data_IF_386435833056
#
_entry.id   IF_386435833056
#
_cell.length_a   1.000
_cell.length_b   1.000
_cell.length_c   1.000
_cell.angle_alpha   90.00
_cell.angle_beta   90.00
_cell.angle_gamma   90.00
#
_symmetry.space_group_name_H-M   'P 1'
#
loop_
_entity.id
_entity.type
_entity.pdbx_description
1 polymer ?
#
# COMPACT_ATOMS: atom_id res chain seq x y z
N UNK A 1 -10.53 9.42 -9.68
CA UNK A 1 -11.83 8.39 -9.32
C UNK A 1 -11.58 7.98 -7.59
N UNK A 2 -12.17 7.88 -7.09
CA UNK A 2 -12.35 7.29 -5.74
C UNK A 2 -11.61 5.72 -5.59
N UNK A 3 -10.40 5.53 -4.85
CA UNK A 3 -9.68 4.18 -4.52
C UNK A 3 -10.94 3.30 -3.34
N UNK A 4 -10.98 4.07 -2.55
CA UNK A 4 -11.71 3.99 -1.29
C UNK A 4 -12.90 2.56 -1.49
N UNK A 5 -13.44 1.56 -0.77
CA UNK A 5 -14.01 0.88 -0.66
C UNK A 5 -14.92 0.65 0.77
N UNK A 6 -15.95 1.09 0.68
CA UNK A 6 -16.89 0.99 2.38
C UNK A 6 -16.53 -0.06 3.04
N UNK A 7 -16.82 -0.97 2.68
CA UNK A 7 -16.42 -2.86 3.26
C UNK A 7 -15.33 -2.96 3.49
N UNK A 8 -14.07 -1.59 3.13
CA UNK A 8 -12.71 -1.92 3.37
C UNK A 8 -12.31 -0.38 3.94
N UNK A 9 -12.42 0.21 5.10
CA UNK A 9 -12.37 1.50 5.27
C UNK A 9 -11.14 2.00 5.39
N UNK A 10 -9.98 1.25 5.98
CA UNK A 10 -8.51 1.44 5.50
C UNK A 10 -8.14 2.24 4.08
N UNK A 11 -8.76 1.55 3.08
CA UNK A 11 -8.39 1.31 1.47
C UNK A 11 -8.24 3.29 1.39
N UNK A 12 -9.38 4.09 2.65
CA UNK A 12 -8.83 5.81 2.49
C UNK A 12 -7.57 5.66 1.92
N UNK A 13 -7.09 4.80 2.53
CA UNK A 13 -5.13 5.58 2.72
C UNK A 13 -4.86 5.01 0.48
N UNK A 14 -5.24 4.21 0.33
CA UNK A 14 -4.86 4.17 -1.00
C UNK A 14 -5.28 5.65 -1.89
N UNK A 15 -6.08 6.34 -1.70
CA UNK A 15 -6.29 7.38 -2.44
C UNK A 15 -5.18 9.06 -1.65
N UNK A 16 -4.87 8.65 -0.38
CA UNK A 16 -4.12 9.38 -0.23
C UNK A 16 -3.03 9.15 -0.67
N UNK A 17 -2.02 7.98 -0.87
CA UNK A 17 -0.86 7.30 -1.33
C UNK A 17 -0.44 8.01 -2.76
N UNK A 18 -2.36 7.92 -3.28
CA UNK A 18 -2.60 8.35 -5.11
C UNK A 18 -1.99 9.91 -4.96
N UNK A 19 -2.71 10.61 -4.39
CA UNK A 19 -2.80 11.86 -4.04
C UNK A 19 -1.18 12.64 -3.31
N UNK A 20 -0.45 11.52 -2.75
CA UNK A 20 0.57 12.26 -2.63
C UNK A 20 2.06 11.92 -3.75
N UNK A 21 1.31 10.74 -4.58
CA UNK A 21 2.10 10.85 -6.19
C UNK A 21 2.14 11.36 -6.81
N UNK A 22 0.75 11.80 -6.98
CA UNK A 22 0.25 13.19 -7.63
C UNK A 22 0.49 14.43 -7.68
N UNK A 23 0.82 14.56 -6.57
CA UNK A 23 0.74 16.59 -5.46
C UNK A 23 2.44 17.20 -6.27
N UNK A 24 3.58 15.78 -6.84
CA UNK A 24 4.86 16.40 -7.06
C UNK A 24 5.90 15.30 -8.11
N UNK A 25 5.80 15.33 -9.41
CA UNK A 25 6.32 14.83 -10.25
C UNK A 25 7.83 14.26 -10.11
N UNK A 26 8.56 15.17 -9.34
CA UNK A 26 10.21 14.99 -8.46
C UNK A 26 9.81 13.69 -7.96
N UNK A 27 8.69 13.77 -6.85
CA UNK A 27 8.46 12.80 -5.58
C UNK A 27 8.13 11.64 -6.13
N UNK A 28 7.01 11.78 -7.37
CA UNK A 28 6.95 10.48 -8.23
C UNK A 28 7.88 9.85 -8.75
N UNK A 29 8.98 10.39 -9.07
CA UNK A 29 10.18 10.18 -9.80
C UNK A 29 10.80 9.28 -8.81
N UNK A 30 11.14 9.80 -7.57
CA UNK A 30 12.27 9.29 -6.46
C UNK A 30 11.08 7.91 -6.10
N UNK A 31 9.97 8.24 -6.18
CA UNK A 31 9.29 6.65 -5.25
C UNK A 31 9.19 5.45 -6.26
N UNK A 32 9.56 5.97 -8.05
CA UNK A 32 9.20 4.69 -9.26
C UNK A 32 10.78 4.25 -8.67
N UNK A 33 11.71 5.07 -8.85
CA UNK A 33 13.44 4.45 -8.85
C UNK A 33 13.40 4.23 -7.73
N UNK A 34 12.51 4.28 -6.12
CA UNK A 34 13.13 3.80 -4.95
C UNK A 34 11.90 2.66 -4.90
N UNK A 35 10.74 2.07 -5.11
CA UNK A 35 10.09 0.99 -5.03
C UNK A 35 10.63 0.03 -5.84
N UNK A 36 10.84 0.44 -7.74
CA UNK A 36 10.95 -0.46 -8.52
C UNK A 36 10.35 -1.43 -8.64
N UNK A 37 9.03 -1.75 -8.36
CA UNK A 37 7.95 -2.87 -8.03
C UNK A 37 6.75 -2.72 -8.20
N UNK A 38 6.25 -3.22 -8.66
CA UNK A 38 4.23 -3.61 -8.43
C UNK A 38 4.00 -4.15 -7.19
N UNK A 39 3.51 -3.41 -5.96
CA UNK A 39 2.69 -3.96 -5.04
C UNK A 39 1.13 -3.92 -4.88
N UNK A 40 1.14 -5.47 -4.82
CA UNK A 40 -0.10 -5.28 -4.97
C UNK A 40 -0.51 -5.45 -3.31
N UNK A 41 -1.62 -5.32 -3.04
CA UNK A 41 -2.40 -5.35 -1.38
C UNK A 41 -3.68 -6.32 -1.75
N UNK A 42 -3.86 -7.56 -1.10
CA UNK A 42 -5.49 -8.15 -0.71
C UNK A 42 -5.37 -8.12 0.65
N UNK A 43 -6.55 -6.93 1.04
CA UNK A 43 -7.53 -6.71 2.21
C UNK A 43 -8.39 -7.99 2.31
N UNK A 44 -8.55 -8.26 3.79
CA UNK A 44 -9.81 -9.22 4.25
C UNK A 44 -10.23 -8.56 5.30
N UNK A 45 -11.76 -8.35 4.93
CA UNK A 45 -12.13 -7.34 6.21
C UNK A 45 -12.79 -8.83 7.28
N UNK A 46 -13.68 -7.66 8.13
CA UNK A 46 -14.41 -8.83 9.65
C UNK A 46 -15.31 -10.05 8.34
N UNK A 47 -16.22 -9.51 7.75
CA UNK A 47 -16.93 -10.12 6.93
C UNK A 47 -16.28 -11.75 6.28
N UNK A 48 -15.29 -11.70 5.87
CA UNK A 48 -14.78 -12.33 5.10
C UNK A 48 -14.26 -12.27 4.15
N UNK A 49 -14.61 -10.98 3.63
CA UNK A 49 -14.49 -10.47 2.03
C UNK A 49 -12.80 -10.34 1.77
N UNK A 50 -12.99 -10.51 0.28
CA UNK A 50 -11.36 -10.17 0.19
C UNK A 50 -11.62 -8.50 -1.39
N UNK A 51 -10.86 -8.16 -0.96
CA UNK A 51 -10.51 -7.18 -2.10
C UNK A 51 -9.17 -6.46 -2.40
N UNK A 52 -8.33 -5.95 -3.39
CA UNK A 52 -7.35 -5.84 -3.88
C UNK A 52 -7.29 -4.31 -4.41
N UNK A 53 -6.28 -4.05 -3.96
CA UNK A 53 -5.48 -2.43 -4.66
C UNK A 53 -3.76 -2.81 -4.75
N UNK A 54 -3.39 -1.73 -5.56
CA UNK A 54 -2.11 -2.14 -6.14
C UNK A 54 -1.36 -0.58 -6.09
N UNK A 55 0.21 -0.65 -5.95
CA UNK A 55 1.29 0.89 -5.98
C UNK A 55 1.83 0.12 -7.07
N UNK A 56 1.47 1.04 -8.23
CA UNK A 56 2.50 0.82 -9.48
C UNK A 56 3.91 1.88 -9.27
N UNK A 57 4.68 1.70 -8.96
CA UNK A 57 6.45 1.76 -8.93
C UNK A 57 7.28 1.70 -9.86
N UNK A 58 6.77 0.41 -10.72
CA UNK A 58 8.31 0.29 -11.72
C UNK A 58 7.37 0.75 -12.73
N UNK A 59 6.59 1.22 -13.15
CA UNK A 59 6.31 2.22 -14.43
C UNK A 59 5.52 3.54 -14.34
N UNK A 60 4.11 3.85 -14.39
CA UNK A 60 3.70 4.80 -13.88
C UNK A 60 3.77 5.82 -12.38
N UNK A 61 4.02 5.32 -11.17
CA UNK A 61 3.74 6.16 -9.88
C UNK A 61 2.05 6.06 -9.66
N UNK A 62 1.45 5.20 -10.15
CA UNK A 62 -0.02 5.15 -9.85
C UNK A 62 -0.30 4.49 -8.65
N UNK A 63 -1.58 4.62 -8.10
CA UNK A 63 -2.42 3.83 -7.11
C UNK A 63 -3.52 3.03 -8.22
N UNK A 64 -4.26 1.60 -8.01
CA UNK A 64 -5.18 1.37 -8.92
C UNK A 64 -6.20 0.37 -8.31
N UNK A 65 -6.87 -0.24 -8.27
CA UNK A 65 -8.17 -1.14 -8.01
C UNK A 65 -7.38 -2.61 -8.71
N UNK A 66 -7.69 -3.60 -7.59
CA UNK A 66 -6.92 -4.78 -8.38
C UNK A 66 -5.51 -5.44 -7.91
N UNK A 67 -5.11 -6.44 -8.52
CA UNK A 67 -3.47 -6.61 -8.13
C UNK A 67 -2.74 -5.78 -8.99
N UNK A 68 -3.44 -5.50 -9.99
CA UNK A 68 -2.75 -4.39 -10.84
C UNK A 68 -1.65 -5.76 -12.37
N UNK A 69 -0.76 -4.65 -13.08
CA UNK A 69 -0.20 -5.61 -14.50
C UNK A 69 1.02 -6.63 -13.03
N UNK A 70 0.87 -7.81 -13.47
CA UNK A 70 2.19 -8.51 -12.93
C UNK A 70 2.73 -8.41 -11.62
N UNK A 71 2.39 -8.50 -10.35
CA UNK A 71 2.63 -7.79 -9.35
C UNK A 71 3.83 -8.42 -9.09
N UNK A 72 5.00 -7.78 -8.71
CA UNK A 72 6.48 -7.86 -7.96
C UNK A 72 6.08 -8.58 -6.69
N UNK A 73 5.36 -8.13 -5.91
CA UNK A 73 4.93 -8.70 -4.38
C UNK A 73 3.44 -8.26 -4.24
N UNK A 74 2.55 -9.66 -3.66
CA UNK A 74 1.73 -9.18 -3.01
C UNK A 74 1.35 -9.64 -1.27
N UNK A 75 0.64 -8.85 -1.14
CA UNK A 75 1.24 -8.50 0.84
C UNK A 75 -0.60 -8.67 0.54
N UNK A 76 -0.64 -9.68 1.81
CA UNK A 76 -2.10 -10.36 2.34
C UNK A 76 -2.11 -9.76 3.76
N UNK A 77 -3.31 -9.07 3.62
CA UNK A 77 -3.70 -8.77 5.51
C UNK A 77 -4.71 -8.85 5.73
N UNK A 78 -5.11 -8.40 7.04
CA UNK A 78 -6.94 -7.65 7.28
C UNK A 78 -6.59 -6.13 7.05
N UNK A 79 -7.85 -5.76 7.10
CA UNK A 79 -8.08 -4.24 6.69
C UNK A 79 -8.11 -3.21 7.66
N UNK A 80 -8.22 -3.87 8.73
CA UNK A 80 -7.72 -3.44 10.29
C UNK A 80 -6.25 -2.84 10.53
N UNK A 81 -5.36 -4.25 10.46
CA UNK A 81 -4.01 -4.38 9.90
C UNK A 81 -3.56 -3.34 9.18
N UNK A 82 -3.71 -3.23 7.95
CA UNK A 82 -3.42 -2.26 7.04
C UNK A 82 -3.94 -0.96 7.54
N UNK A 83 -4.65 -0.78 8.33
CA UNK A 83 -5.05 0.30 8.91
C UNK A 83 -4.16 0.86 9.62
N UNK A 84 -3.30 -0.05 10.47
CA UNK A 84 -2.44 0.47 11.72
C UNK A 84 -1.25 0.32 10.97
N UNK A 85 -0.92 -0.76 10.01
CA UNK A 85 0.18 -0.07 9.50
C UNK A 85 0.15 1.47 8.61
N UNK A 86 -0.52 1.47 7.98
CA UNK A 86 -0.23 3.00 7.23
C UNK A 86 -0.33 4.18 8.22
N UNK A 87 -0.99 4.03 9.57
CA UNK A 87 -1.14 4.96 11.16
C UNK A 87 0.45 4.89 11.16
N UNK A 88 1.03 3.99 10.97
CA UNK A 88 2.24 3.93 11.82
C UNK A 88 1.98 3.27 13.16
N UNK A 89 1.21 2.95 13.29
CA UNK A 89 0.60 2.10 14.72
C UNK A 89 0.98 0.76 14.84
N UNK A 90 1.53 -0.28 14.09
CA UNK A 90 2.27 -1.20 13.37
C UNK A 90 3.34 -1.66 12.91
N UNK A 91 4.30 -2.17 13.04
CA UNK A 91 5.42 -2.79 12.40
C UNK A 91 4.93 -4.08 11.63
N UNK A 92 5.57 -3.61 9.62
CA UNK A 92 5.46 -4.68 8.62
C UNK A 92 6.07 -5.71 8.94
N UNK A 93 7.24 -6.05 9.68
CA UNK A 93 7.90 -6.82 9.79
C UNK A 93 7.49 -7.80 11.14
N UNK A 94 7.25 -7.34 12.21
CA UNK A 94 6.21 -7.93 13.33
C UNK A 94 4.93 -8.37 12.66
N UNK A 95 4.40 -8.02 11.67
CA UNK A 95 3.15 -8.47 11.09
C UNK A 95 3.50 -9.76 10.55
N UNK A 96 4.05 -9.82 9.92
CA UNK A 96 5.02 -10.73 8.77
C UNK A 96 5.21 -11.71 9.53
N UNK A 97 6.35 -11.74 10.60
CA UNK A 97 6.25 -12.58 11.73
C UNK A 97 5.89 -13.10 12.22
N UNK A 98 4.41 -12.54 12.71
CA UNK A 98 3.38 -12.99 13.34
C UNK A 98 2.48 -13.95 12.49
N UNK A 99 2.55 -13.77 11.09
CA UNK A 99 1.88 -14.36 10.40
C UNK A 99 0.18 -13.26 9.56
N UNK A 100 0.29 -12.26 10.38
CA UNK A 100 -0.68 -11.59 9.94
C UNK A 100 -0.72 -10.69 8.65
N UNK A 101 0.67 -10.45 8.47
CA UNK A 101 1.55 -10.14 7.17
C UNK A 101 1.47 -11.26 6.49
N UNK A 102 0.89 -11.32 4.95
CA UNK A 102 1.25 -12.91 3.75
C UNK A 102 2.26 -12.31 3.11
N UNK A 103 3.45 -12.50 2.38
CA UNK A 103 4.06 -12.15 1.29
C UNK A 103 4.36 -13.17 0.28
N UNK A 104 3.74 -12.56 -0.59
CA UNK A 104 4.13 -13.75 -1.70
C UNK A 104 5.05 -13.03 -3.34
N UNK A 105 6.16 -13.05 -3.75
CA UNK A 105 6.56 -12.72 -4.92
C UNK A 105 7.74 -12.76 -4.12
N UNK A 106 8.52 -11.09 -5.14
CA UNK A 106 10.08 -10.42 -4.43
C UNK A 106 9.76 -10.02 -2.69
N UNK A 107 10.33 -10.96 -1.71
CA UNK A 107 10.31 -10.61 -0.36
C UNK A 107 11.33 -9.27 -0.33
N UNK A 108 12.51 -9.09 -1.11
CA UNK A 108 13.13 -8.13 -1.17
C UNK A 108 12.64 -6.98 -1.25
N UNK A 109 11.72 -6.88 -2.01
CA UNK A 109 11.38 -5.40 -2.66
C UNK A 109 10.28 -5.24 -1.84
N UNK A 110 9.47 -5.96 -1.03
CA UNK A 110 8.49 -6.50 -0.17
C UNK A 110 8.80 -4.65 0.79
N UNK A 111 10.54 -4.57 1.31
CA UNK A 111 10.81 -3.79 1.95
C UNK A 111 11.15 -2.65 2.15
N UNK A 112 11.05 -2.57 0.36
CA UNK A 112 10.61 -1.15 0.30
C UNK A 112 9.21 -0.02 0.07
N UNK A 113 8.93 -0.70 0.59
CA UNK A 113 7.27 -0.68 0.61
C UNK A 113 7.23 0.83 1.64
N UNK A 114 8.37 -0.22 3.42
CA UNK A 114 7.59 0.93 4.26
C UNK A 114 7.98 2.33 4.38
N UNK A 115 9.87 2.80 3.89
CA UNK A 115 9.88 3.95 3.46
C UNK A 115 8.76 4.73 2.53
N UNK A 116 7.86 4.14 1.65
CA UNK A 116 7.39 4.62 0.99
C UNK A 116 5.97 4.75 1.54
N UNK A 117 5.46 4.48 2.73
CA UNK A 117 4.33 4.40 3.12
C UNK A 117 4.41 5.02 4.24
N UNK A 118 5.78 5.44 4.89
CA UNK A 118 5.96 7.01 5.58
C UNK A 118 6.54 8.22 5.03
N UNK A 119 6.77 7.67 3.72
CA UNK A 119 6.33 9.71 3.16
C UNK A 119 4.89 9.71 2.82
N UNK A 120 4.00 8.38 2.67
CA UNK A 120 2.94 9.16 2.35
C UNK A 120 1.99 9.26 3.82
N UNK A 121 2.47 8.84 4.79
CA UNK A 121 2.18 9.34 5.79
C UNK A 121 2.09 10.28 6.40
N UNK A 122 3.10 11.23 6.04
CA UNK A 122 3.66 12.76 6.26
C UNK A 122 2.75 13.64 5.82
N UNK A 123 1.88 13.04 4.63
CA UNK A 123 0.51 14.16 3.84
C UNK A 123 -1.05 13.99 4.81
N UNK A 124 -0.86 12.55 5.15
CA UNK A 124 -2.07 11.60 5.98
C UNK A 124 -1.78 12.21 7.31
N UNK A 125 -0.84 12.90 8.06
CA UNK A 125 -0.76 13.75 9.32
C UNK A 125 -1.62 15.24 9.32
N UNK A 126 -0.44 15.58 8.19
CA UNK A 126 -1.00 17.15 7.77
C UNK A 126 -2.27 17.37 7.53
N UNK A 127 -3.37 16.13 7.11
CA UNK A 127 -4.80 16.83 7.10
C UNK A 127 -5.61 16.22 7.67
N UNK A 128 -5.23 15.99 9.07
CA UNK A 128 -6.19 14.91 9.99
C UNK A 128 -5.74 16.46 11.22
#
# INVERSE_FOLDING_TARGET
MSLKNDAFPSSAAFDAISSSLESSPTDRADAIKQGDAVFAFTLKNKAGETADWHIDLKKEGKVGKGLGEKPTVTLSLSDDDFGKLVAGKANAQRLFMGGKLKVKGDVMKATKMEPILKKAQGGVKAKL
#
